data_IF_323745848707
#
_entry.id   IF_323745848707
#
_cell.length_a   1.000
_cell.length_b   1.000
_cell.length_c   1.000
_cell.angle_alpha   90.00
_cell.angle_beta   90.00
_cell.angle_gamma   90.00
#
_symmetry.space_group_name_H-M   'P 1'
#
loop_
_entity.id
_entity.type
_entity.pdbx_description
1 polymer ?
#
# COMPACT_ATOMS: atom_id res chain seq x y z
N UNK A 1 -49.75 2.92 -4.47
CA UNK A 1 -49.98 3.90 -4.15
C UNK A 1 -48.90 4.66 -4.60
N UNK A 2 -49.17 5.75 -5.12
CA UNK A 2 -48.46 6.61 -5.63
C UNK A 2 -46.92 6.85 -4.43
N UNK A 3 -45.96 6.88 -4.80
CA UNK A 3 -44.75 7.34 -4.07
C UNK A 3 -44.64 8.39 -4.45
N UNK A 4 -44.85 9.86 -3.97
CA UNK A 4 -44.91 11.01 -4.44
C UNK A 4 -43.20 11.09 -3.85
N UNK A 5 -41.57 10.75 -3.78
CA UNK A 5 -41.10 11.23 -3.26
C UNK A 5 -40.69 12.72 -3.31
N UNK A 6 -40.80 13.16 -2.34
CA UNK A 6 -41.11 14.65 -1.61
C UNK A 6 -39.85 14.95 -2.66
N UNK A 7 -40.45 16.40 -3.49
CA UNK A 7 -39.20 16.77 -4.18
C UNK A 7 -39.03 18.16 -3.29
N UNK A 8 -38.15 17.86 -2.28
CA UNK A 8 -37.37 19.02 -2.06
C UNK A 8 -37.11 20.04 -2.92
N UNK A 9 -37.79 21.61 -3.12
CA UNK A 9 -36.87 22.31 -3.81
C UNK A 9 -36.02 22.85 -3.01
N UNK A 10 -34.42 22.74 -3.85
CA UNK A 10 -32.60 23.47 -3.34
C UNK A 10 -32.64 24.49 -3.99
N UNK A 11 -32.27 25.60 -2.95
CA UNK A 11 -32.35 27.40 -3.80
C UNK A 11 -30.83 26.64 -5.07
N UNK A 12 -30.98 27.30 -5.89
CA UNK A 12 -29.42 27.13 -7.14
C UNK A 12 -28.34 28.02 -6.54
N UNK A 13 -28.58 28.74 -5.18
CA UNK A 13 -27.13 29.32 -5.17
C UNK A 13 -26.69 28.40 -3.89
N UNK A 14 -26.94 27.67 -3.37
CA UNK A 14 -26.39 26.38 -2.55
C UNK A 14 -25.01 25.46 -3.90
N UNK A 15 -25.86 25.60 -4.81
CA UNK A 15 -25.10 24.63 -6.11
C UNK A 15 -23.81 25.59 -6.06
N UNK A 16 -23.67 26.64 -6.59
CA UNK A 16 -22.39 27.70 -7.22
C UNK A 16 -21.85 28.06 -5.88
N UNK A 17 -22.52 28.03 -4.46
CA UNK A 17 -21.16 28.48 -3.59
C UNK A 17 -21.06 27.17 -2.85
N UNK A 18 -21.79 26.24 -2.54
CA UNK A 18 -21.42 25.22 -2.08
C UNK A 18 -20.68 23.74 -2.83
N UNK A 19 -21.31 23.35 -3.25
CA UNK A 19 -21.30 22.24 -4.63
C UNK A 19 -19.85 22.40 -4.92
N UNK A 20 -20.13 23.29 -5.92
CA UNK A 20 -18.46 23.50 -6.94
C UNK A 20 -17.71 24.15 -5.78
N UNK A 21 -17.54 24.99 -5.20
CA UNK A 21 -16.28 25.14 -4.63
C UNK A 21 -15.44 24.18 -3.63
N UNK A 22 -16.65 23.46 -3.21
CA UNK A 22 -16.22 22.01 -2.25
C UNK A 22 -15.48 20.86 -2.97
N UNK A 23 -15.92 21.10 -4.83
CA UNK A 23 -15.47 20.26 -5.07
C UNK A 23 -13.72 20.87 -5.80
N UNK A 24 -14.14 22.12 -6.82
CA UNK A 24 -12.47 22.62 -7.18
C UNK A 24 -11.48 22.43 -5.70
N UNK A 25 -11.51 22.86 -4.57
CA UNK A 25 -10.49 23.23 -3.47
C UNK A 25 -9.95 21.39 -3.58
N UNK A 26 -11.01 20.51 -3.71
CA UNK A 26 -10.74 19.25 -3.21
C UNK A 26 -9.54 18.89 -4.24
N UNK A 27 -9.89 18.92 -5.56
CA UNK A 27 -8.96 19.48 -6.88
C UNK A 27 -7.98 19.75 -6.47
N UNK A 28 -7.68 20.95 -6.18
CA UNK A 28 -6.39 21.81 -5.32
C UNK A 28 -5.83 21.27 -4.41
N UNK A 29 -6.59 20.91 -3.03
CA UNK A 29 -5.67 19.98 -2.26
C UNK A 29 -5.06 19.41 -2.36
N UNK A 30 -5.64 18.16 -3.37
CA UNK A 30 -5.34 16.87 -4.23
C UNK A 30 -4.11 17.39 -4.58
N UNK A 31 -3.74 18.11 -5.77
CA UNK A 31 -2.75 18.84 -6.54
C UNK A 31 -1.50 19.35 -5.68
N UNK A 32 -2.21 20.22 -4.98
CA UNK A 32 -0.67 20.84 -3.57
C UNK A 32 -0.41 19.61 -2.35
N UNK A 33 -1.35 18.91 -2.36
CA UNK A 33 -0.74 18.24 -1.48
C UNK A 33 0.46 16.64 -2.56
N UNK A 34 -0.09 16.60 -3.77
CA UNK A 34 0.99 15.59 -4.13
C UNK A 34 2.26 16.37 -4.44
N UNK A 35 2.40 17.68 -4.73
CA UNK A 35 3.47 18.18 -4.54
C UNK A 35 4.54 18.42 -3.52
N UNK A 36 3.41 19.02 -2.37
CA UNK A 36 4.05 19.06 -1.20
C UNK A 36 4.69 17.20 -0.61
N UNK A 37 3.90 16.71 -1.00
CA UNK A 37 4.96 15.06 -0.92
C UNK A 37 5.82 14.80 -1.47
N UNK A 38 6.05 15.18 -2.89
CA UNK A 38 7.48 15.16 -3.94
C UNK A 38 8.24 15.86 -3.22
N UNK A 39 8.37 16.99 -2.81
CA UNK A 39 9.01 17.95 -2.12
C UNK A 39 9.68 17.54 -0.69
N UNK A 40 8.78 16.73 0.45
CA UNK A 40 9.08 16.09 1.41
C UNK A 40 9.89 14.94 1.10
N UNK A 41 9.47 14.47 0.05
CA UNK A 41 10.40 13.11 -0.18
C UNK A 41 11.84 13.13 -0.36
N UNK A 42 12.10 12.91 0.81
CA UNK A 42 13.86 12.56 0.93
C UNK A 42 14.42 11.79 -0.33
N UNK A 43 15.40 12.10 -1.07
CA UNK A 43 16.47 11.18 -1.37
C UNK A 43 16.88 10.32 -1.19
N UNK A 44 16.57 9.02 -1.61
CA UNK A 44 17.42 8.23 -0.51
C UNK A 44 18.60 7.66 -0.08
N UNK A 45 18.51 7.70 0.96
CA UNK A 45 19.71 7.58 1.97
C UNK A 45 21.16 6.97 1.39
N UNK A 46 21.75 7.40 1.12
CA UNK A 46 22.81 6.04 0.27
C UNK A 46 22.81 5.03 1.33
N UNK A 47 22.41 3.76 0.93
CA UNK A 47 22.92 2.71 2.27
C UNK A 47 24.99 2.55 2.05
N UNK A 48 25.28 2.40 3.05
CA UNK A 48 26.28 1.74 3.31
C UNK A 48 26.47 0.32 1.92
N UNK A 49 27.61 -0.06 1.41
CA UNK A 49 28.00 -0.96 0.61
C UNK A 49 27.52 -2.43 0.96
N UNK A 50 27.96 -2.56 1.99
CA UNK A 50 27.85 -3.83 3.38
C UNK A 50 26.19 -4.21 3.57
N UNK A 51 25.42 -3.38 3.74
CA UNK A 51 24.14 -3.34 4.12
C UNK A 51 23.25 -3.40 2.74
N UNK A 52 23.75 -2.73 2.02
CA UNK A 52 23.30 -3.07 0.53
C UNK A 52 23.39 -4.35 -0.06
N UNK A 53 24.66 -5.51 0.55
CA UNK A 53 25.04 -6.57 0.02
C UNK A 53 24.81 -7.30 1.16
N UNK A 54 24.23 -7.17 1.59
CA UNK A 54 23.34 -8.34 2.93
C UNK A 54 21.90 -8.15 1.99
N UNK A 55 21.26 -6.95 1.96
CA UNK A 55 19.99 -7.22 1.71
C UNK A 55 19.84 -7.25 0.40
N UNK A 56 20.58 -7.47 -0.61
CA UNK A 56 20.88 -8.01 -2.01
C UNK A 56 21.36 -9.81 -1.99
N UNK A 57 21.44 -9.92 -0.89
CA UNK A 57 21.91 -11.45 -0.73
C UNK A 57 20.52 -12.35 -0.21
N UNK A 58 19.49 -11.34 0.50
CA UNK A 58 18.36 -12.07 0.69
C UNK A 58 17.68 -12.30 -0.12
N UNK A 59 17.22 -10.83 -1.24
CA UNK A 59 16.60 -10.54 -2.31
C UNK A 59 16.72 -11.66 -3.24
N UNK A 60 18.75 -11.72 -3.28
CA UNK A 60 18.51 -13.17 -4.04
C UNK A 60 18.09 -14.91 -3.76
N UNK A 61 18.26 -14.83 -2.54
CA UNK A 61 17.30 -16.07 -2.23
C UNK A 61 16.09 -16.38 -2.15
N UNK A 62 16.00 -15.54 -2.30
CA UNK A 62 14.27 -15.11 -2.16
C UNK A 62 13.40 -15.07 -3.11
N UNK A 63 14.62 -15.15 -4.45
CA UNK A 63 14.22 -15.14 -6.10
C UNK A 63 14.16 -16.44 -6.37
N UNK A 64 15.80 -17.40 -5.68
CA UNK A 64 15.65 -18.74 -6.27
C UNK A 64 14.57 -19.27 -5.36
N UNK A 65 14.30 -19.59 -4.37
CA UNK A 65 13.00 -19.83 -3.95
C UNK A 65 11.54 -19.57 -4.47
N UNK A 66 11.18 -18.47 -5.02
CA UNK A 66 9.99 -18.32 -5.35
C UNK A 66 10.50 -19.17 -7.58
N UNK A 67 11.70 -19.36 -7.55
CA UNK A 67 11.64 -19.63 -8.56
C UNK A 67 11.98 -20.98 -8.81
N UNK A 68 11.51 -22.06 -7.61
CA UNK A 68 12.38 -22.94 -7.52
C UNK A 68 11.71 -24.06 -8.12
N UNK A 69 9.68 -23.77 -8.09
CA UNK A 69 9.23 -24.48 -8.80
C UNK A 69 8.85 -24.40 -10.35
N UNK A 70 9.26 -23.50 -10.89
CA UNK A 70 9.53 -23.09 -12.48
C UNK A 70 10.92 -22.76 -12.82
N UNK A 71 11.91 -23.29 -12.55
CA UNK A 71 13.22 -23.04 -12.66
C UNK A 71 13.50 -22.49 -14.16
N UNK A 72 14.07 -21.82 -14.36
CA UNK A 72 14.95 -21.42 -15.91
C UNK A 72 16.14 -22.08 -15.79
N UNK A 73 16.93 -22.37 -14.42
CA UNK A 73 18.37 -22.59 -14.28
C UNK A 73 18.17 -24.19 -14.22
N UNK A 74 19.33 -25.01 -15.06
CA UNK A 74 19.65 -26.29 -15.13
C UNK A 74 20.06 -26.44 -13.72
N UNK A 75 19.92 -28.43 -13.14
CA UNK A 75 19.90 -28.79 -11.79
C UNK A 75 21.00 -28.43 -11.14
N UNK A 76 22.44 -28.99 -12.19
CA UNK A 76 23.08 -28.70 -11.56
C UNK A 76 24.04 -26.98 -11.07
N UNK A 77 23.69 -25.96 -12.18
CA UNK A 77 23.89 -24.56 -11.57
C UNK A 77 22.66 -24.52 -10.43
N UNK A 78 21.45 -24.65 -10.30
CA UNK A 78 20.51 -24.30 -9.28
C UNK A 78 21.38 -25.08 -7.91
N UNK A 79 21.36 -26.31 -8.06
CA UNK A 79 22.44 -26.89 -6.64
C UNK A 79 23.72 -25.96 -6.51
N UNK A 80 24.62 -25.93 -7.48
CA UNK A 80 25.58 -25.26 -7.30
C UNK A 80 25.15 -23.57 -6.32
N UNK A 81 24.63 -23.07 -7.14
CA UNK A 81 24.15 -21.85 -6.03
C UNK A 81 23.22 -21.81 -4.82
N UNK A 82 22.40 -22.94 -4.80
CA UNK A 82 21.69 -22.85 -3.19
C UNK A 82 22.53 -23.67 -2.14
N UNK A 83 23.48 -24.38 -2.26
CA UNK A 83 24.36 -24.91 -2.09
C UNK A 83 25.42 -23.38 -1.67
N UNK A 84 25.93 -22.66 -2.27
CA UNK A 84 27.15 -21.72 -2.36
C UNK A 84 26.12 -20.43 -1.71
N UNK A 85 25.24 -19.95 -1.58
CA UNK A 85 24.23 -19.13 -0.81
C UNK A 85 23.82 -19.95 0.79
N UNK A 86 23.82 -20.82 0.53
CA UNK A 86 23.35 -21.78 2.42
C UNK A 86 24.65 -21.66 3.01
N UNK A 87 25.97 -21.95 2.31
CA UNK A 87 27.18 -21.89 3.05
C UNK A 87 27.73 -20.05 3.49
N UNK A 88 27.30 -19.93 2.42
CA UNK A 88 27.54 -18.16 3.28
C UNK A 88 26.58 -17.48 3.62
N UNK A 89 25.82 -17.79 4.15
CA UNK A 89 24.64 -17.79 5.05
C UNK A 89 24.86 -18.13 6.28
N UNK A 90 25.69 -19.56 6.17
CA UNK A 90 26.51 -19.79 7.58
C UNK A 90 27.73 -19.20 7.85
N UNK A 91 28.38 -19.06 6.84
CA UNK A 91 29.57 -18.65 7.07
C UNK A 91 29.31 -16.64 7.88
N UNK A 92 28.61 -16.02 7.38
CA UNK A 92 27.86 -14.83 7.72
C UNK A 92 29.00 -13.85 6.61
N UNK A 93 29.21 -14.35 5.58
CA UNK A 93 30.15 -13.59 4.52
C UNK A 93 29.29 -12.25 4.40
N UNK A 94 28.04 -12.15 4.13
CA UNK A 94 26.95 -11.15 3.28
C UNK A 94 26.46 -10.69 4.99
N UNK A 95 26.45 -10.99 6.48
CA UNK A 95 26.36 -9.80 7.35
C UNK A 95 26.99 -8.53 7.19
N UNK A 96 26.71 -7.17 7.71
CA UNK A 96 27.43 -5.55 7.92
C UNK A 96 28.19 -5.99 9.26
N UNK A 97 28.30 -6.59 10.02
CA UNK A 97 28.56 -6.97 10.87
C UNK A 97 29.51 -8.02 10.78
N UNK A 98 30.48 -8.73 9.77
CA UNK A 98 30.96 -9.59 9.74
C UNK A 98 30.64 -10.79 10.35
N UNK A 99 31.23 -12.48 10.10
CA UNK A 99 30.88 -13.48 10.60
C UNK A 99 30.52 -13.45 12.35
N UNK A 100 29.11 -14.25 12.21
CA UNK A 100 29.00 -14.64 13.85
C UNK A 100 29.84 -14.87 15.17
N UNK A 101 30.81 -14.04 15.37
CA UNK A 101 31.20 -14.52 16.64
C UNK A 101 30.55 -15.21 17.47
N UNK A 102 30.70 -16.57 17.41
CA UNK A 102 29.77 -17.65 18.62
C UNK A 102 29.23 -16.69 19.80
N UNK A 103 28.12 -17.56 19.86
CA UNK A 103 27.73 -17.07 21.35
C UNK A 103 27.23 -15.94 22.16
N UNK A 104 27.12 -15.19 20.77
CA UNK A 104 26.59 -13.52 21.89
C UNK A 104 25.34 -13.00 21.20
N UNK A 105 24.22 -13.46 22.28
CA UNK A 105 22.68 -13.35 22.38
C UNK A 105 22.62 -12.03 21.19
N UNK A 106 21.48 -12.11 20.16
CA UNK A 106 21.58 -10.91 19.37
C UNK A 106 21.27 -10.22 20.29
N UNK A 107 21.90 -8.56 20.35
CA UNK A 107 21.39 -7.92 21.41
C UNK A 107 20.01 -7.34 20.64
N UNK A 108 19.19 -7.28 21.24
CA UNK A 108 17.47 -7.07 21.13
C UNK A 108 17.81 -5.47 19.76
N UNK A 109 17.41 -5.77 19.33
CA UNK A 109 17.48 -4.49 18.06
C UNK A 109 17.21 -2.91 18.82
N UNK A 110 18.49 -2.56 19.41
CA UNK A 110 18.32 -1.04 19.86
C UNK A 110 17.13 -0.05 18.51
N UNK A 111 15.91 -0.09 19.34
CA UNK A 111 14.81 0.92 18.63
C UNK A 111 15.47 1.96 18.33
N UNK A 112 16.74 2.42 19.47
CA UNK A 112 17.16 4.12 19.63
C UNK A 112 18.04 4.02 18.51
N UNK A 113 18.38 3.42 17.46
CA UNK A 113 19.61 3.14 16.58
C UNK A 113 18.98 4.61 15.60
N UNK A 114 19.67 5.40 15.28
CA UNK A 114 19.33 6.76 14.82
C UNK A 114 18.86 6.63 13.22
N UNK A 115 19.45 5.72 12.84
CA UNK A 115 19.49 5.60 11.07
C UNK A 115 17.98 4.88 11.27
N UNK A 116 17.43 3.49 12.10
CA UNK A 116 15.96 3.12 12.24
C UNK A 116 14.87 4.22 12.58
N UNK A 117 15.18 4.74 13.82
CA UNK A 117 14.60 6.25 14.25
C UNK A 117 14.25 6.83 13.17
N UNK A 118 15.11 7.94 12.33
CA UNK A 118 14.76 8.76 11.00
C UNK A 118 14.43 7.51 10.14
N UNK A 119 14.49 6.45 9.73
CA UNK A 119 13.39 5.67 8.98
C UNK A 119 12.08 6.38 9.39
N UNK A 120 11.79 5.55 10.75
CA UNK A 120 10.67 5.49 11.50
C UNK A 120 10.05 6.99 10.97
N UNK A 121 10.33 7.79 11.71
CA UNK A 121 10.25 9.31 11.57
C UNK A 121 10.07 9.74 10.00
N UNK A 122 10.57 9.79 9.25
CA UNK A 122 10.12 9.61 7.99
C UNK A 122 9.48 9.28 7.39
N UNK A 123 8.55 8.14 7.68
CA UNK A 123 7.48 7.16 7.37
C UNK A 123 6.25 8.22 8.15
N UNK A 124 6.69 8.21 9.60
CA UNK A 124 5.50 9.14 10.82
C UNK A 124 5.34 10.72 10.11
N UNK A 125 6.61 11.01 9.47
CA UNK A 125 6.78 12.19 8.90
C UNK A 125 5.27 12.43 7.64
N UNK A 126 5.89 11.72 6.68
CA UNK A 126 5.11 11.28 5.54
C UNK A 126 3.58 11.28 5.95
N UNK A 127 3.30 10.16 6.58
CA UNK A 127 2.05 9.51 7.53
C UNK A 127 1.26 10.81 7.49
N UNK A 128 1.64 11.99 8.53
CA UNK A 128 0.89 13.16 9.21
C UNK A 128 0.59 13.79 8.29
N UNK A 129 1.54 13.78 6.85
CA UNK A 129 1.37 14.64 5.88
C UNK A 129 0.20 14.42 4.77
N UNK A 130 0.00 13.30 4.48
CA UNK A 130 -0.99 12.72 4.23
C UNK A 130 -2.33 12.96 5.23
N UNK A 131 -2.69 12.65 6.60
CA UNK A 131 -3.61 12.58 7.54
C UNK A 131 -4.12 13.95 7.84
N UNK A 132 -2.86 14.95 8.17
CA UNK A 132 -3.55 16.35 8.31
C UNK A 132 -4.42 17.08 7.24
N UNK A 133 -4.04 17.04 6.02
CA UNK A 133 -5.13 18.05 5.51
C UNK A 133 -6.76 17.35 5.33
N UNK A 134 -6.85 15.75 5.53
CA UNK A 134 -7.74 15.13 5.61
C UNK A 134 -9.12 15.58 6.84
N UNK A 135 -7.84 15.73 8.00
CA UNK A 135 -8.67 16.17 9.19
C UNK A 135 -9.20 17.89 9.23
N UNK A 136 -8.32 18.83 8.72
CA UNK A 136 -8.87 20.08 8.48
C UNK A 136 -9.48 20.20 7.29
N UNK A 137 -9.60 19.42 6.33
CA UNK A 137 -10.95 19.79 5.85
C UNK A 137 -11.88 19.31 5.99
N UNK A 138 -11.88 18.28 6.72
CA UNK A 138 -13.28 17.49 7.07
C UNK A 138 -14.19 18.53 8.58
N UNK A 139 -12.69 19.32 9.22
CA UNK A 139 -13.32 20.03 10.02
C UNK A 139 -13.79 21.31 9.19
N UNK A 140 -12.76 22.11 8.85
CA UNK A 140 -13.75 23.47 7.37
C UNK A 140 -14.89 23.30 6.90
N UNK A 141 -15.45 21.79 6.43
CA UNK A 141 -16.37 21.92 5.78
C UNK A 141 -17.67 21.26 6.74
N UNK A 142 -17.37 20.83 7.94
CA UNK A 142 -18.06 20.65 9.00
C UNK A 142 -18.51 21.75 9.74
N UNK A 143 -17.58 23.00 9.65
CA UNK A 143 -17.73 24.32 10.43
C UNK A 143 -18.78 25.54 9.72
N UNK A 144 -17.98 25.31 8.35
CA UNK A 144 -18.84 26.82 7.20
C UNK A 144 -20.27 25.96 6.68
N UNK A 145 -19.90 24.50 6.01
CA UNK A 145 -21.24 24.25 5.75
C UNK A 145 -22.41 22.96 6.18
N UNK A 146 -22.80 23.42 7.42
CA UNK A 146 -23.33 21.99 7.85
C UNK A 146 -24.75 22.66 8.06
N UNK A 147 -25.62 22.45 8.33
CA UNK A 147 -27.32 22.23 8.72
C UNK A 147 -28.47 22.49 7.53
N UNK A 148 -27.58 21.93 6.40
CA UNK A 148 -28.21 21.83 5.18
C UNK A 148 -28.66 20.71 4.36
N UNK A 149 -29.00 20.55 3.78
CA UNK A 149 -29.26 19.42 2.26
C UNK A 149 -28.20 19.95 1.18
N UNK A 150 -27.88 19.34 0.31
CA UNK A 150 -26.60 19.78 -0.72
C UNK A 150 -27.12 19.23 -1.98
N UNK A 151 -27.15 17.78 -1.99
CA UNK A 151 -27.88 17.31 -3.30
C UNK A 151 -28.50 15.80 -3.00
N UNK A 152 -29.67 15.83 -3.53
CA UNK A 152 -30.28 14.38 -3.95
C UNK A 152 -28.98 13.47 -5.05
N UNK A 153 -28.35 12.32 -3.91
CA UNK A 153 -28.22 10.76 -5.17
C UNK A 153 -29.51 10.52 -6.03
N UNK A 154 -28.91 10.18 -6.85
CA UNK A 154 -29.65 9.55 -7.80
C UNK A 154 -29.83 7.70 -8.23
N UNK A 155 -29.69 6.93 -6.63
CA UNK A 155 -29.36 5.61 -6.45
C UNK A 155 -29.89 5.36 -5.20
N UNK A 156 -30.86 4.48 -5.35
CA UNK A 156 -30.84 4.24 -3.57
C UNK A 156 -30.19 3.71 -3.17
N UNK A 157 -29.72 4.44 -1.71
CA UNK A 157 -28.76 3.95 -0.25
C UNK A 157 -29.73 3.22 0.84
N UNK A 158 -29.18 2.57 1.52
CA UNK A 158 -29.52 1.78 2.26
C UNK A 158 -29.41 2.51 4.07
N UNK A 159 -30.55 2.34 4.53
CA UNK A 159 -30.29 2.71 5.99
C UNK A 159 -29.17 2.89 6.99
N UNK A 160 -27.94 2.09 6.86
CA UNK A 160 -27.31 2.05 7.54
C UNK A 160 -26.11 3.45 6.98
N UNK A 161 -26.03 3.63 5.98
CA UNK A 161 -25.43 4.68 5.61
C UNK A 161 -25.97 6.39 6.02
N UNK A 162 -27.17 6.37 6.63
CA UNK A 162 -27.78 7.20 6.60
C UNK A 162 -27.09 8.43 8.07
N UNK A 163 -26.55 7.93 8.83
CA UNK A 163 -26.02 8.64 10.18
C UNK A 163 -24.61 9.34 9.88
N UNK A 164 -24.34 8.75 9.03
CA UNK A 164 -22.99 9.38 7.81
C UNK A 164 -23.22 10.39 7.02
N UNK A 165 -24.06 10.17 6.09
CA UNK A 165 -24.67 10.84 4.95
C UNK A 165 -25.34 12.07 5.26
N UNK A 166 -26.28 11.91 6.41
CA UNK A 166 -26.75 13.23 6.52
C UNK A 166 -26.35 13.66 8.59
N UNK A 167 -24.99 14.07 8.68
CA UNK A 167 -24.67 14.45 9.52
C UNK A 167 -24.63 15.81 9.54
N UNK A 168 -25.46 16.63 10.66
CA UNK A 168 -25.48 17.79 10.49
C UNK A 168 -26.67 18.00 10.10
N UNK A 169 -28.10 17.81 10.10
CA UNK A 169 -29.30 17.44 9.40
C UNK A 169 -30.01 17.23 10.46
N UNK A 170 -30.78 17.98 11.31
CA UNK A 170 -31.58 17.09 12.50
C UNK A 170 -33.18 16.77 12.05
N UNK A 171 -33.16 16.19 10.87
CA UNK A 171 -34.56 15.64 10.12
C UNK A 171 -34.46 13.95 10.04
N UNK A 172 -34.91 13.35 11.15
CA UNK A 172 -34.71 12.02 11.15
C UNK A 172 -35.85 11.46 10.15
N UNK A 173 -36.72 11.76 9.25
CA UNK A 173 -37.69 11.23 8.64
C UNK A 173 -37.28 11.21 7.30
N UNK A 174 -36.46 11.96 6.81
CA UNK A 174 -35.73 12.50 5.86
C UNK A 174 -35.42 11.29 4.61
N UNK A 175 -35.47 10.92 3.22
CA UNK A 175 -35.31 10.12 2.84
C UNK A 175 -33.58 9.58 2.36
N UNK A 176 -32.73 8.85 2.53
CA UNK A 176 -30.80 8.71 2.47
C UNK A 176 -30.53 9.58 1.13
N UNK A 177 -31.63 9.35 0.24
CA UNK A 177 -31.20 9.98 -1.21
C UNK A 177 -30.25 11.56 -0.70
N UNK A 178 -31.30 12.07 0.19
CA UNK A 178 -30.61 13.61 0.61
C UNK A 178 -29.21 13.70 1.20
N UNK A 179 -28.59 14.00 0.75
CA UNK A 179 -26.70 14.22 1.59
C UNK A 179 -26.47 15.47 1.94
N UNK A 180 -25.92 15.28 2.96
CA UNK A 180 -25.16 16.86 3.79
C UNK A 180 -23.80 16.85 2.57
N UNK A 181 -23.26 18.27 3.08
CA UNK A 181 -22.49 19.01 2.59
C UNK A 181 -20.72 17.64 3.03
N UNK A 182 -20.83 17.14 3.98
CA UNK A 182 -19.84 16.22 4.63
C UNK A 182 -19.56 15.51 3.78
N UNK A 183 -20.91 14.76 3.03
CA UNK A 183 -21.39 13.20 2.61
C UNK A 183 -20.96 13.59 1.15
N UNK A 184 -20.85 14.94 0.60
CA UNK A 184 -20.51 15.09 -0.39
C UNK A 184 -18.88 15.18 -0.65
N UNK A 185 -18.27 16.05 0.19
CA UNK A 185 -16.91 15.54 0.40
C UNK A 185 -16.60 14.11 0.37
N UNK A 186 -17.02 13.24 1.50
CA UNK A 186 -16.51 11.79 1.32
C UNK A 186 -16.56 11.23 -0.37
N UNK A 187 -17.89 11.72 -0.99
CA UNK A 187 -17.92 11.05 -2.44
C UNK A 187 -16.72 12.16 -3.30
N UNK A 188 -16.33 13.02 -3.35
CA UNK A 188 -15.72 13.58 -3.81
C UNK A 188 -14.16 12.84 -3.67
N UNK A 189 -13.96 12.64 -2.07
CA UNK A 189 -12.66 12.27 -1.65
C UNK A 189 -12.47 10.75 -1.78
N UNK A 190 -13.56 9.60 -2.12
CA UNK A 190 -13.51 8.61 -3.46
C UNK A 190 -13.29 8.88 -4.85
N UNK A 191 -14.17 9.56 -4.95
CA UNK A 191 -14.49 9.36 -6.62
C UNK A 191 -13.77 9.92 -7.42
N UNK A 192 -12.45 10.97 -6.73
CA UNK A 192 -11.87 11.85 -7.17
C UNK A 192 -10.44 11.09 -7.58
N UNK A 193 -10.07 9.96 -7.12
CA UNK A 193 -8.81 8.99 -7.14
C UNK A 193 -8.55 8.92 -9.08
N UNK A 194 -10.22 8.41 -10.02
CA UNK A 194 -9.52 8.25 -11.21
C UNK A 194 -9.20 10.05 -11.97
N UNK A 195 -9.79 11.01 -11.30
CA UNK A 195 -9.07 12.25 -11.84
C UNK A 195 -7.89 12.76 -11.35
N UNK A 196 -7.50 12.04 -10.46
CA UNK A 196 -5.95 12.87 -10.08
C UNK A 196 -5.02 11.57 -10.75
N UNK A 197 -5.39 10.19 -11.00
CA UNK A 197 -4.73 9.84 -11.89
C UNK A 197 -4.87 9.49 -13.14
N UNK A 198 -5.76 10.43 -14.13
CA UNK A 198 -5.51 10.76 -15.01
C UNK A 198 -4.64 12.75 -15.23
N UNK A 199 -4.85 13.01 -14.04
CA UNK A 199 -4.00 14.16 -13.71
C UNK A 199 -2.28 14.47 -13.61
N UNK A 200 -2.31 13.57 -13.06
CA UNK A 200 -1.07 13.01 -12.05
C UNK A 200 -0.29 12.23 -12.36
N UNK A 201 -0.95 11.40 -13.18
CA UNK A 201 -0.16 9.48 -13.44
C UNK A 201 -1.07 9.20 -12.34
N UNK A 202 0.00 7.58 -12.85
CA UNK A 202 -0.53 5.85 -11.88
C UNK A 202 0.43 6.33 -10.07
N UNK A 203 1.72 7.02 -10.37
CA UNK A 203 2.03 7.16 -8.65
C UNK A 203 1.89 8.73 -8.08
N UNK A 204 0.58 8.83 -8.70
CA UNK A 204 0.28 10.15 -7.77
C UNK A 204 0.21 9.61 -6.19
N UNK A 205 0.73 10.87 -5.11
CA UNK A 205 0.14 10.54 -3.84
C UNK A 205 -0.89 11.28 -3.27
N UNK A 206 -1.96 11.87 -4.46
CA UNK A 206 -3.49 12.82 -4.56
C UNK A 206 -4.02 11.50 -3.72
N UNK A 207 -4.05 10.39 -4.06
CA UNK A 207 -4.95 9.19 -4.03
C UNK A 207 -5.13 9.21 -2.47
N UNK A 208 -6.29 9.48 -1.35
CA UNK A 208 -6.56 9.34 -0.50
C UNK A 208 -6.71 8.31 0.23
N UNK A 209 -7.91 7.71 -0.75
CA UNK A 209 -8.17 5.96 0.12
C UNK A 209 -7.46 5.14 0.02
N UNK A 210 -6.02 4.89 -0.86
CA UNK A 210 -4.78 4.45 -0.05
C UNK A 210 -4.56 4.15 1.13
N UNK A 211 -4.34 5.86 1.42
CA UNK A 211 -4.14 5.84 3.18
C UNK A 211 -5.23 5.42 4.16
N UNK A 212 -6.46 5.30 4.10
CA UNK A 212 -7.29 5.09 4.85
C UNK A 212 -7.29 3.67 4.90
N UNK A 213 -7.03 2.88 4.21
CA UNK A 213 -6.90 1.47 3.73
C UNK A 213 -5.58 1.10 4.54
N UNK A 214 -4.31 1.91 4.04
CA UNK A 214 -3.37 1.44 5.11
C UNK A 214 -3.36 2.56 6.47
N UNK A 215 -4.41 2.37 7.11
CA UNK A 215 -5.02 3.00 8.26
C UNK A 215 -3.55 2.07 9.75
N UNK A 216 -2.95 2.61 10.43
CA UNK A 216 -1.75 2.60 11.31
C UNK A 216 -2.39 1.58 12.24
N UNK A 217 -3.73 1.07 12.68
CA UNK A 217 -4.27 0.28 13.35
C UNK A 217 -4.67 -1.34 12.63
N UNK A 218 -4.69 -1.53 10.98
CA UNK A 218 -4.44 -2.36 10.55
C UNK A 218 -3.46 -2.90 9.85
N UNK A 219 -1.98 -2.21 9.63
CA UNK A 219 -0.94 -2.38 9.73
C UNK A 219 -0.32 -2.16 11.10
N UNK A 220 -0.82 -1.98 12.27
CA UNK A 220 0.02 -2.34 13.39
C UNK A 220 0.31 -3.91 13.50
N UNK A 221 -0.21 -4.73 12.97
CA UNK A 221 0.29 -5.97 12.78
C UNK A 221 1.51 -6.45 11.76
N UNK A 222 2.00 -5.84 10.85
CA UNK A 222 2.54 -6.10 9.76
C UNK A 222 3.50 -4.99 9.73
N UNK A 223 3.67 -3.71 10.50
CA UNK A 223 4.47 -3.00 10.25
C UNK A 223 5.56 -2.94 11.71
N UNK A 224 6.22 -4.15 11.51
CA UNK A 224 7.50 -4.67 12.62
C UNK A 224 8.05 -4.69 11.19
N UNK A 225 8.48 -2.86 10.88
CA UNK A 225 10.06 -2.24 10.61
C UNK A 225 10.92 -1.76 11.50
N UNK A 226 11.10 -2.65 12.52
CA UNK A 226 12.06 -2.71 13.40
C UNK A 226 13.34 -2.97 12.65
N UNK A 227 14.86 -2.53 13.31
CA UNK A 227 15.86 -3.00 12.30
C UNK A 227 15.56 -5.01 12.21
N UNK A 228 15.27 -5.27 11.16
CA UNK A 228 15.77 -6.68 10.48
C UNK A 228 16.85 -7.42 11.39
N UNK A 229 16.86 -8.63 12.04
CA UNK A 229 18.14 -8.99 12.33
C UNK A 229 18.77 -10.13 11.24
N UNK A 230 19.03 -9.99 10.31
CA UNK A 230 19.97 -10.73 9.33
C UNK A 230 19.97 -11.80 9.77
N UNK A 231 20.78 -11.67 10.69
CA UNK A 231 21.51 -13.00 11.39
C UNK A 231 20.16 -14.14 11.38
N UNK A 232 19.08 -13.79 11.91
CA UNK A 232 17.67 -15.14 11.77
C UNK A 232 17.33 -14.90 10.89
N UNK A 233 17.61 -13.91 9.62
CA UNK A 233 16.83 -14.25 8.70
C UNK A 233 17.39 -14.93 7.71
N UNK A 234 18.90 -14.87 7.43
CA UNK A 234 19.38 -15.58 6.88
C UNK A 234 19.78 -17.30 7.48
N UNK A 235 19.58 -17.62 8.42
CA UNK A 235 19.31 -18.66 9.19
C UNK A 235 17.77 -19.43 8.70
N UNK A 236 16.94 -18.57 8.95
CA UNK A 236 15.43 -18.52 7.94
C UNK A 236 15.73 -19.21 6.85
N UNK A 237 16.04 -18.54 5.92
CA UNK A 237 16.27 -18.47 4.97
C UNK A 237 17.35 -19.68 3.98
N UNK A 238 18.26 -19.53 5.05
CA UNK A 238 18.71 -21.56 4.80
C UNK A 238 17.66 -22.60 4.75
N UNK A 239 16.94 -22.55 6.10
CA UNK A 239 16.62 -23.74 6.00
C UNK A 239 14.73 -23.84 4.74
N UNK A 240 14.59 -22.44 4.46
CA UNK A 240 13.66 -22.49 2.70
C UNK A 240 14.58 -22.81 2.08
N UNK A 241 15.58 -22.27 1.44
CA UNK A 241 16.50 -22.65 0.78
C UNK A 241 16.60 -24.16 0.47
N UNK A 242 16.50 -25.21 1.30
CA UNK A 242 16.66 -26.16 1.56
C UNK A 242 15.65 -27.13 1.21
N UNK A 243 14.45 -26.65 1.73
CA UNK A 243 13.25 -27.13 1.59
C UNK A 243 12.81 -26.79 -0.12
N UNK A 244 13.54 -25.53 -0.25
CA UNK A 244 12.90 -25.18 -1.65
C UNK A 244 14.02 -26.49 -2.96
N UNK A 245 14.83 -26.94 -2.45
CA UNK A 245 15.98 -27.79 -3.18
C UNK A 245 14.92 -28.90 -3.29
N UNK A 246 13.81 -29.23 -2.51
CA UNK A 246 13.20 -30.80 -2.62
C UNK A 246 11.74 -30.20 -3.55
N UNK A 247 11.41 -29.33 -3.68
CA UNK A 247 10.74 -28.66 -4.50
C UNK A 247 10.62 -27.64 -6.19
N UNK A 248 12.49 -28.34 -6.41
CA UNK A 248 12.92 -27.74 -7.22
C UNK A 248 12.22 -28.33 -8.82
N UNK A 249 11.55 -27.80 -9.88
CA UNK A 249 11.58 -28.72 -11.04
C UNK A 249 12.10 -27.87 -12.31
N UNK A 250 12.57 -28.28 -13.33
CA UNK A 250 13.32 -27.63 -14.14
C UNK A 250 12.59 -27.50 -15.26
N UNK A 251 12.81 -26.31 -15.69
CA UNK A 251 11.82 -26.11 -16.83
C UNK A 251 11.78 -26.49 -18.07
N UNK A 252 13.27 -26.76 -18.04
CA UNK A 252 13.86 -27.17 -19.50
C UNK A 252 13.73 -28.26 -19.39
N UNK A 253 13.08 -29.14 -18.47
CA UNK A 253 12.55 -30.82 -18.83
C UNK A 253 11.35 -31.04 -19.11
N UNK A 254 11.55 -31.71 -20.30
CA UNK A 254 10.53 -31.80 -21.22
C UNK A 254 9.96 -30.79 -22.45
N UNK A 255 10.90 -29.86 -22.53
CA UNK A 255 10.44 -28.66 -23.18
C UNK A 255 10.10 -29.19 -24.56
N UNK A 256 10.74 -30.05 -25.07
CA UNK A 256 10.72 -30.95 -26.41
C UNK A 256 9.56 -31.12 -26.63
N UNK A 257 8.96 -31.88 -25.85
CA UNK A 257 7.33 -32.40 -25.87
C UNK A 257 6.81 -31.56 -25.38
N UNK A 258 6.84 -30.65 -24.83
CA UNK A 258 5.65 -29.60 -25.02
C UNK A 258 5.30 -28.45 -26.11
N UNK A 259 6.99 -28.43 -26.91
CA UNK A 259 6.58 -27.65 -27.93
C UNK A 259 6.21 -28.45 -29.00
N UNK A 260 6.57 -29.54 -28.96
CA UNK A 260 6.79 -30.13 -30.05
C UNK A 260 4.34 -30.67 -29.96
N UNK A 261 3.71 -30.92 -28.73
CA UNK A 261 2.97 -30.66 -28.39
C UNK A 261 2.35 -29.84 -29.10
N UNK A 262 2.54 -28.81 -28.50
CA UNK A 262 1.78 -27.07 -28.80
C UNK A 262 1.83 -26.84 -30.46
N UNK A 263 2.88 -27.40 -30.87
CA UNK A 263 2.69 -26.97 -32.76
C UNK A 263 2.56 -28.15 -33.43
N UNK A 264 2.68 -29.21 -33.01
CA UNK A 264 2.72 -30.08 -34.05
C UNK A 264 1.17 -31.60 -33.09
N UNK A 265 0.06 -32.01 -33.69
CA UNK A 265 -1.23 -32.69 -33.51
C UNK A 265 -0.79 -34.00 -33.03
N UNK A 266 0.25 -34.42 -32.51
CA UNK A 266 0.28 -35.32 -31.66
C UNK A 266 -0.74 -35.18 -30.23
N UNK A 267 -1.03 -36.68 -30.48
CA UNK A 267 -2.35 -37.12 -29.44
C UNK A 267 -1.33 -37.17 -27.84
N UNK A 268 -1.89 -36.61 -26.51
CA UNK A 268 -1.67 -36.82 -25.35
C UNK A 268 -1.79 -38.35 -25.29
N UNK A 269 -0.05 -38.44 -24.33
CA UNK A 269 0.29 -39.75 -23.67
C UNK A 269 -0.47 -39.95 -22.79
#
# INVERSE_FOLDING_TARGET
MSNSAASLFLDPQIRDWVLFPITLVMILVGILRHYIVLLLQSTPKKLPRTAIREQRALVRSQILRATSSTSPIPPSFYISISRHLSEAFEAGIYLKDGPPKGDAAPAPPNPMDPAAMDGMMSGMKTQMVMMVPQMVIMGWINFFFQGFVLIKLPFPLTLGFKSMLQRGIETPDMDVRWVSSLSWYFLNFFGLNGLYRLLLGGDNSADSSRDMTASPFANAGAAQVGPQDYHKLFKSERDNIAFSEGVYSWVGEEVEDRVLRRYTNIPPA
#
